data_IF_653379727047
#
_entry.id   IF_653379727047
#
_cell.length_a   1.000
_cell.length_b   1.000
_cell.length_c   1.000
_cell.angle_alpha   90.00
_cell.angle_beta   90.00
_cell.angle_gamma   90.00
#
_symmetry.space_group_name_H-M   'P 1'
#
loop_
_entity.id
_entity.type
_entity.pdbx_description
1 polymer ?
#
# COMPACT_ATOMS: atom_id res chain seq x y z
N UNK A 1 -73.41 -12.58 35.04
CA UNK A 1 -72.63 -13.91 35.02
C UNK A 1 -71.99 -14.96 33.29
N UNK A 2 -71.13 -15.21 32.71
CA UNK A 2 -70.98 -15.47 31.55
C UNK A 2 -69.82 -17.04 32.38
N UNK A 3 -70.10 -17.79 31.61
CA UNK A 3 -69.35 -18.81 31.81
C UNK A 3 -67.93 -19.00 31.54
N UNK A 4 -66.70 -19.53 32.86
CA UNK A 4 -65.44 -19.82 31.39
C UNK A 4 -65.72 -20.81 30.51
N UNK A 5 -65.03 -20.24 29.30
CA UNK A 5 -64.53 -21.45 27.99
C UNK A 5 -63.21 -22.21 28.24
N UNK A 6 -63.71 -23.44 27.97
CA UNK A 6 -62.47 -24.78 28.11
C UNK A 6 -61.51 -24.18 26.94
N UNK A 7 -59.96 -24.49 27.30
CA UNK A 7 -58.97 -24.52 26.22
C UNK A 7 -59.08 -25.73 25.82
N UNK A 8 -58.55 -25.73 24.14
CA UNK A 8 -58.14 -26.68 23.09
C UNK A 8 -57.23 -26.68 23.52
N UNK A 9 -56.48 -28.26 23.51
CA UNK A 9 -54.97 -28.35 23.14
C UNK A 9 -55.09 -28.36 21.29
N UNK A 10 -54.12 -28.21 21.44
CA UNK A 10 -53.43 -28.27 19.45
C UNK A 10 -53.10 -29.83 19.37
N UNK A 11 -53.87 -30.59 18.65
CA UNK A 11 -53.46 -32.09 18.31
C UNK A 11 -52.00 -31.86 17.28
N UNK A 12 -50.80 -32.76 17.84
CA UNK A 12 -49.70 -32.72 17.03
C UNK A 12 -50.38 -33.69 15.67
N UNK A 13 -50.09 -33.68 14.69
CA UNK A 13 -49.86 -34.81 13.25
C UNK A 13 -48.93 -35.63 13.67
N UNK A 14 -48.97 -36.50 12.92
CA UNK A 14 -48.10 -37.77 12.72
C UNK A 14 -47.61 -37.30 11.18
N UNK A 15 -46.13 -38.08 11.83
CA UNK A 15 -44.78 -38.41 10.98
C UNK A 15 -45.32 -38.16 9.61
N UNK A 16 -44.61 -37.14 8.71
CA UNK A 16 -44.28 -37.69 7.08
C UNK A 16 -43.23 -39.31 6.51
N UNK A 17 -43.04 -39.84 5.99
CA UNK A 17 -42.14 -40.96 5.87
C UNK A 17 -41.68 -40.54 5.25
N UNK A 18 -39.90 -40.54 5.93
CA UNK A 18 -38.92 -40.57 5.30
C UNK A 18 -38.64 -41.31 4.02
N UNK A 19 -37.85 -41.06 2.74
CA UNK A 19 -37.41 -42.04 1.68
C UNK A 19 -36.77 -42.41 1.75
N UNK A 20 -35.90 -43.64 1.80
CA UNK A 20 -34.76 -44.31 1.61
C UNK A 20 -33.70 -43.68 0.47
N UNK A 21 -32.51 -43.39 1.21
CA UNK A 21 -30.99 -43.31 1.02
C UNK A 21 -30.55 -44.44 0.20
N UNK A 22 -30.00 -43.71 -1.08
CA UNK A 22 -29.64 -45.04 -2.01
C UNK A 22 -28.27 -44.27 -2.16
N UNK A 23 -27.37 -45.54 -1.10
CA UNK A 23 -25.94 -45.72 -1.65
C UNK A 23 -25.90 -46.48 -2.49
N UNK A 24 -24.86 -45.71 -3.54
CA UNK A 24 -23.66 -46.32 -4.53
C UNK A 24 -22.76 -46.19 -4.34
N UNK A 25 -22.09 -46.99 -3.84
CA UNK A 25 -20.30 -47.34 -3.56
C UNK A 25 -20.41 -47.91 -4.90
N UNK A 26 -19.22 -47.34 -5.87
CA UNK A 26 -18.92 -48.06 -7.00
C UNK A 26 -16.99 -47.47 -6.24
N UNK A 27 -16.76 -48.66 -5.66
CA UNK A 27 -15.64 -48.77 -5.31
C UNK A 27 -14.54 -49.40 -7.09
N UNK A 28 -13.62 -48.82 -7.50
CA UNK A 28 -12.78 -49.74 -8.42
C UNK A 28 -11.59 -48.92 -8.76
N UNK A 29 -10.56 -49.25 -8.99
CA UNK A 29 -9.28 -48.84 -9.48
C UNK A 29 -8.53 -47.64 -9.59
N UNK A 30 -7.92 -47.42 -8.65
CA UNK A 30 -6.60 -46.65 -8.28
C UNK A 30 -5.59 -47.43 -9.45
N UNK A 31 -4.89 -46.91 -9.97
CA UNK A 31 -3.04 -47.51 -10.85
C UNK A 31 -2.33 -46.31 -10.27
N UNK A 32 -1.08 -47.79 -9.69
CA UNK A 32 0.21 -47.15 -9.27
C UNK A 32 0.90 -46.09 -9.47
N UNK A 33 1.53 -45.28 -8.42
CA UNK A 33 2.68 -44.92 -8.45
C UNK A 33 3.90 -45.36 -9.60
N UNK A 34 4.21 -44.29 -10.03
CA UNK A 34 5.48 -43.90 -10.90
C UNK A 34 6.19 -42.72 -9.69
N UNK A 35 7.57 -42.77 -9.57
CA UNK A 35 8.06 -41.70 -9.13
C UNK A 35 9.55 -41.63 -9.49
N UNK A 36 10.88 -41.01 -9.33
CA UNK A 36 11.02 -39.91 -9.34
C UNK A 36 11.65 -39.25 -10.30
N UNK A 37 11.49 -38.27 -11.27
CA UNK A 37 11.96 -36.96 -12.24
C UNK A 37 12.63 -36.11 -11.44
N UNK A 38 13.65 -36.60 -10.53
CA UNK A 38 15.04 -35.36 -10.69
C UNK A 38 15.60 -34.81 -11.68
N UNK A 39 14.61 -33.84 -12.48
CA UNK A 39 14.99 -32.49 -13.39
C UNK A 39 15.65 -31.27 -12.68
N UNK A 40 16.46 -30.79 -12.71
CA UNK A 40 17.88 -30.07 -13.63
C UNK A 40 16.98 -28.40 -12.49
N UNK A 41 17.54 -28.12 -11.69
CA UNK A 41 17.61 -26.54 -10.97
C UNK A 41 18.93 -26.14 -12.09
N UNK A 42 18.30 -25.34 -13.09
CA UNK A 42 19.52 -25.09 -13.90
C UNK A 42 18.85 -23.35 -14.47
N UNK A 43 19.05 -22.00 -13.79
CA UNK A 43 19.63 -21.16 -14.08
C UNK A 43 19.24 -20.08 -12.73
N UNK A 44 20.17 -20.13 -12.07
CA UNK A 44 20.10 -18.06 -11.15
C UNK A 44 20.72 -17.29 -12.15
N UNK A 45 20.66 -16.55 -12.54
CA UNK A 45 21.90 -15.01 -13.05
C UNK A 45 22.91 -14.37 -11.81
N UNK A 46 24.18 -15.25 -11.97
CA UNK A 46 25.14 -14.49 -11.43
C UNK A 46 24.97 -13.18 -11.03
N UNK A 47 25.12 -12.80 -9.62
CA UNK A 47 24.93 -11.07 -9.52
C UNK A 47 26.78 -10.94 -9.35
N UNK A 48 26.82 -9.44 -9.83
CA UNK A 48 28.08 -8.79 -10.32
C UNK A 48 28.67 -8.75 -8.99
N UNK A 49 29.70 -8.78 -9.02
CA UNK A 49 30.75 -7.81 -7.77
C UNK A 49 30.28 -6.50 -7.47
N UNK A 50 29.90 -6.38 -6.26
CA UNK A 50 30.40 -4.87 -5.90
C UNK A 50 31.85 -4.06 -5.86
N UNK A 51 32.20 -3.16 -5.95
CA UNK A 51 33.60 -2.60 -6.05
C UNK A 51 33.93 -2.16 -4.38
N UNK A 52 34.73 -2.32 -3.81
CA UNK A 52 35.16 -2.31 -2.42
C UNK A 52 35.94 -1.22 -2.52
N UNK A 53 35.83 -0.18 -1.66
CA UNK A 53 36.53 1.37 -1.41
C UNK A 53 37.89 0.82 -0.80
N UNK A 54 38.63 1.40 -1.28
CA UNK A 54 39.70 1.23 -1.07
C UNK A 54 40.64 2.29 0.10
N UNK A 55 41.26 2.24 0.80
CA UNK A 55 41.90 2.78 2.00
C UNK A 55 43.23 3.10 1.69
N UNK A 56 43.18 4.40 1.25
CA UNK A 56 45.24 4.85 1.64
C UNK A 56 45.01 5.93 2.41
N UNK A 57 46.40 5.45 3.19
CA UNK A 57 46.74 5.78 4.67
C UNK A 57 47.55 7.25 3.81
N UNK A 58 48.01 8.35 5.24
CA UNK A 58 48.50 9.60 5.06
C UNK A 58 50.30 9.56 4.99
N UNK A 59 50.77 10.04 4.23
CA UNK A 59 52.37 10.49 4.86
C UNK A 59 53.09 11.66 4.52
N UNK A 60 52.85 12.30 5.62
CA UNK A 60 54.07 13.59 5.41
C UNK A 60 55.40 13.72 5.14
N UNK A 61 55.46 14.61 4.87
CA UNK A 61 57.24 15.08 4.74
C UNK A 61 57.54 16.69 3.91
N UNK A 62 57.37 17.60 3.92
CA UNK A 62 58.68 18.50 4.40
C UNK A 62 60.08 18.31 3.90
N UNK A 63 60.23 19.71 3.35
CA UNK A 63 61.63 19.99 3.20
C UNK A 63 61.70 21.25 1.97
N UNK A 64 61.80 21.90 2.92
CA UNK A 64 62.80 23.54 2.25
C UNK A 64 63.88 23.42 0.96
N UNK A 65 63.59 25.19 0.69
CA UNK A 65 64.74 25.46 0.19
C UNK A 65 64.97 26.59 -0.90
N UNK A 66 64.55 27.47 -1.17
CA UNK A 66 65.76 28.94 -1.62
C UNK A 66 65.74 28.93 -3.20
N UNK A 67 66.17 29.96 -3.74
CA UNK A 67 66.11 30.92 -4.71
C UNK A 67 67.84 30.98 -5.49
N UNK A 68 68.37 30.71 -6.68
CA UNK A 68 68.68 32.67 -7.11
C UNK A 68 68.10 32.60 -8.40
N UNK A 69 68.26 34.22 -8.85
CA UNK A 69 68.60 35.43 -9.55
C UNK A 69 68.42 34.93 -11.39
N UNK A 70 69.00 36.32 -11.98
CA UNK A 70 68.90 37.59 -11.89
C UNK A 70 68.39 37.84 -12.56
N UNK A 71 68.00 39.66 -12.83
CA UNK A 71 68.89 40.76 -12.63
C UNK A 71 68.58 41.87 -13.90
N UNK A 72 67.81 43.28 -13.23
CA UNK A 72 68.51 44.04 -14.35
C UNK A 72 67.98 45.68 -13.33
N UNK A 73 68.80 46.22 -13.08
CA UNK A 73 69.51 47.50 -13.56
C UNK A 73 68.49 48.62 -13.12
N UNK A 74 69.05 50.32 -11.96
CA UNK A 74 68.75 51.14 -12.09
C UNK A 74 69.04 52.31 -12.81
N UNK A 75 68.99 53.60 -13.04
CA UNK A 75 68.41 54.40 -12.38
C UNK A 75 67.32 55.10 -12.83
N UNK A 76 66.56 56.24 -11.95
CA UNK A 76 66.31 57.75 -11.73
C UNK A 76 65.28 58.25 -11.30
N UNK A 77 65.16 59.42 -10.62
CA UNK A 77 64.29 60.43 -10.26
C UNK A 77 63.86 60.94 -10.58
N UNK A 78 62.68 61.69 -11.12
CA UNK A 78 61.27 62.52 -11.01
C UNK A 78 59.89 61.92 -10.49
N UNK A 79 59.84 62.77 -9.49
CA UNK A 79 59.42 64.30 -9.51
C UNK A 79 57.85 64.28 -9.82
N UNK A 80 57.26 64.37 -8.18
CA UNK A 80 55.76 65.28 -8.08
C UNK A 80 55.07 65.11 -9.38
N UNK A 81 54.02 63.89 -9.17
CA UNK A 81 52.96 64.09 -9.25
C UNK A 81 51.65 63.76 -8.03
N UNK A 82 51.80 63.99 -6.71
CA UNK A 82 50.85 63.82 -6.07
C UNK A 82 49.51 64.84 -6.85
N UNK A 83 48.45 63.94 -6.29
CA UNK A 83 46.76 64.80 -6.35
C UNK A 83 46.10 64.12 -7.81
N UNK A 84 45.64 62.92 -8.01
CA UNK A 84 44.34 63.32 -8.46
C UNK A 84 43.98 61.56 -8.81
N UNK A 85 44.41 60.83 -8.45
CA UNK A 85 43.81 59.15 -8.86
C UNK A 85 43.67 58.33 -7.74
N UNK A 86 43.83 58.66 -6.42
CA UNK A 86 43.20 57.82 -5.11
C UNK A 86 42.17 58.21 -4.86
N UNK A 87 40.60 58.80 -5.35
CA UNK A 87 39.36 58.26 -4.89
C UNK A 87 38.51 57.76 -5.92
N UNK A 88 39.06 57.61 -7.51
CA UNK A 88 37.90 56.94 -8.07
C UNK A 88 38.05 55.39 -8.46
N UNK A 89 39.39 54.68 -7.62
CA UNK A 89 39.91 53.44 -7.42
C UNK A 89 39.18 52.43 -6.09
N UNK A 90 38.70 53.70 -5.17
CA UNK A 90 38.49 53.23 -4.28
C UNK A 90 36.63 52.98 -4.21
N UNK A 91 35.69 53.88 -4.76
CA UNK A 91 34.42 53.85 -5.22
C UNK A 91 34.13 53.07 -5.50
N UNK A 92 34.50 52.54 -6.68
CA UNK A 92 34.22 51.45 -7.43
C UNK A 92 34.47 49.91 -7.08
N UNK A 93 34.93 49.88 -5.97
CA UNK A 93 35.21 48.78 -5.29
C UNK A 93 34.19 48.17 -4.52
N UNK A 94 33.20 49.32 -3.66
CA UNK A 94 32.27 49.17 -2.44
C UNK A 94 31.57 49.01 -3.04
N UNK A 95 30.42 49.41 -4.44
CA UNK A 95 29.14 48.99 -5.13
C UNK A 95 29.58 47.63 -5.36
N UNK A 96 30.66 47.13 -6.17
CA UNK A 96 31.34 45.74 -6.70
C UNK A 96 30.82 45.16 -5.44
N UNK A 97 31.51 45.23 -4.01
CA UNK A 97 31.04 44.39 -2.69
C UNK A 97 30.51 44.14 -2.25
N UNK A 98 29.27 45.13 -2.39
CA UNK A 98 28.06 45.16 -1.89
C UNK A 98 27.04 44.02 -3.18
N UNK A 99 27.79 44.20 -4.12
CA UNK A 99 26.87 43.42 -5.26
C UNK A 99 26.90 42.41 -4.79
N UNK A 100 28.42 41.28 -4.87
CA UNK A 100 28.46 40.73 -4.31
C UNK A 100 27.83 39.88 -3.10
N UNK A 101 28.00 40.86 -1.96
CA UNK A 101 27.37 39.98 -0.98
C UNK A 101 25.68 40.04 -0.80
N UNK A 102 25.07 40.99 -1.48
CA UNK A 102 23.85 40.72 -2.15
C UNK A 102 23.26 39.37 -2.75
N UNK A 103 24.28 39.06 -4.00
CA UNK A 103 24.49 37.72 -4.90
C UNK A 103 24.63 36.68 -3.82
N UNK A 104 25.44 36.48 -2.48
CA UNK A 104 25.50 35.47 -1.80
C UNK A 104 24.56 35.43 -0.72
N UNK A 105 23.98 36.29 -0.40
CA UNK A 105 23.03 36.11 0.40
C UNK A 105 21.64 35.64 -0.43
N UNK A 106 21.40 36.32 -1.60
CA UNK A 106 20.15 35.37 -2.57
C UNK A 106 20.87 34.02 -3.16
N UNK A 107 21.73 33.61 -2.91
CA UNK A 107 22.02 32.60 -3.32
C UNK A 107 21.67 31.29 -2.19
N UNK A 108 22.48 31.74 -1.09
CA UNK A 108 22.30 31.45 0.05
C UNK A 108 20.59 31.35 -0.02
N UNK A 109 20.00 32.15 0.19
CA UNK A 109 18.42 32.28 0.73
C UNK A 109 17.44 31.26 -0.38
N UNK A 110 17.96 30.91 -1.53
CA UNK A 110 17.80 30.38 -2.83
C UNK A 110 18.18 29.01 -2.55
N UNK A 111 19.24 28.52 -1.76
CA UNK A 111 19.67 27.22 -1.58
C UNK A 111 18.90 26.95 -0.03
N UNK A 112 18.55 27.60 0.74
CA UNK A 112 17.69 27.20 2.07
C UNK A 112 16.31 26.88 1.36
N UNK A 113 15.55 27.79 0.58
CA UNK A 113 14.15 27.36 -0.35
C UNK A 113 14.41 26.12 -1.02
N UNK A 114 15.14 25.63 -1.84
CA UNK A 114 15.25 24.56 -2.53
C UNK A 114 15.39 23.44 -1.65
N UNK A 115 16.39 23.42 -0.48
CA UNK A 115 16.21 22.44 0.77
C UNK A 115 14.62 22.64 1.84
N UNK A 116 14.35 23.56 1.92
CA UNK A 116 12.59 23.46 2.79
C UNK A 116 11.86 22.75 1.67
N UNK A 117 11.71 22.90 0.46
CA UNK A 117 10.49 22.48 -0.50
C UNK A 117 10.92 21.20 -1.01
N UNK A 118 12.19 20.62 -0.69
CA UNK A 118 12.40 19.52 -0.62
C UNK A 118 12.14 18.65 0.29
N UNK A 119 12.60 18.90 1.38
CA UNK A 119 11.40 18.45 3.02
C UNK A 119 10.47 18.89 2.98
N UNK A 120 9.67 19.88 2.95
CA UNK A 120 8.61 19.94 2.48
C UNK A 120 7.34 18.51 1.75
N UNK A 121 8.07 18.37 0.50
CA UNK A 121 7.33 17.60 -0.33
C UNK A 121 7.29 16.01 0.15
N UNK A 122 8.40 15.80 1.10
CA UNK A 122 9.16 14.26 1.13
C UNK A 122 8.13 14.52 2.14
N UNK A 123 7.96 14.93 3.07
CA UNK A 123 7.02 14.92 4.06
C UNK A 123 5.40 14.50 4.18
N UNK A 124 5.06 15.68 2.52
CA UNK A 124 3.80 15.26 1.97
C UNK A 124 2.93 13.87 1.63
N UNK A 125 3.95 12.82 1.83
CA UNK A 125 3.86 11.36 0.78
C UNK A 125 3.88 10.77 2.16
N UNK A 126 3.40 10.76 3.23
CA UNK A 126 3.21 9.68 4.48
C UNK A 126 1.60 10.37 4.68
N UNK A 127 0.81 9.25 4.41
CA UNK A 127 -0.49 9.65 4.86
C UNK A 127 -1.40 9.92 4.05
N UNK A 128 -1.74 9.99 2.85
CA UNK A 128 -2.75 9.80 1.74
C UNK A 128 -3.75 8.59 1.79
N UNK A 129 -4.01 8.51 3.16
CA UNK A 129 -5.54 7.71 3.42
C UNK A 129 -6.33 8.06 2.63
N UNK A 130 -6.60 7.16 1.12
CA UNK A 130 -7.44 8.21 0.26
C UNK A 130 -9.12 8.10 0.86
N UNK A 131 -9.32 9.16 1.35
CA UNK A 131 -10.39 9.40 1.45
C UNK A 131 -11.47 9.46 0.40
N UNK A 132 -11.88 8.60 -0.22
CA UNK A 132 -12.81 8.25 -1.38
C UNK A 132 -14.11 7.95 -0.76
N UNK A 133 -15.07 8.85 -1.37
CA UNK A 133 -16.96 8.29 -0.55
C UNK A 133 -16.87 6.94 -0.98
N UNK A 134 -18.33 6.28 -0.32
CA UNK A 134 -18.78 4.97 -1.39
C UNK A 134 -19.27 5.81 -2.23
N UNK A 135 -18.98 4.71 -3.72
CA UNK A 135 -20.14 4.77 -4.67
C UNK A 135 -21.62 4.36 -4.31
N UNK A 136 -22.81 4.88 -4.76
CA UNK A 136 -24.53 4.82 -4.36
C UNK A 136 -24.51 4.34 -5.87
N UNK A 137 -24.42 4.54 -6.60
CA UNK A 137 -25.06 3.78 -7.93
C UNK A 137 -24.55 2.12 -8.60
N UNK A 138 -23.94 1.40 -7.48
CA UNK A 138 -23.66 0.15 -8.05
C UNK A 138 -24.03 -1.06 -7.15
N UNK A 139 -24.75 -0.35 -6.18
CA UNK A 139 -25.08 -1.29 -5.14
C UNK A 139 -24.49 -0.78 -3.31
N UNK A 140 -25.36 -0.76 -2.46
CA UNK A 140 -24.96 -0.04 -1.30
C UNK A 140 -25.13 1.09 -1.57
N UNK A 141 -24.60 1.87 -0.27
CA UNK A 141 -23.92 1.43 0.58
C UNK A 141 -24.43 0.30 1.57
N UNK A 142 -24.11 -0.51 2.53
CA UNK A 142 -24.62 -1.36 3.18
C UNK A 142 -23.64 -1.18 4.68
N UNK A 143 -24.61 -2.03 5.31
CA UNK A 143 -23.60 -1.97 6.96
C UNK A 143 -23.57 -2.91 7.11
N UNK A 144 -22.40 -3.42 7.78
CA UNK A 144 -22.22 -4.86 8.44
C UNK A 144 -21.18 -5.16 9.33
N UNK A 145 -20.62 -6.41 10.04
CA UNK A 145 -19.34 -6.10 10.67
C UNK A 145 -18.21 -6.79 9.64
N UNK A 146 -17.11 -6.54 9.79
CA UNK A 146 -15.74 -6.76 9.27
C UNK A 146 -14.97 -7.45 10.24
N UNK A 147 -14.37 -8.07 9.95
CA UNK A 147 -13.48 -9.55 10.65
C UNK A 147 -12.65 -9.62 10.02
N UNK A 148 -11.27 -10.55 10.64
CA UNK A 148 -10.11 -10.85 9.36
C UNK A 148 -9.59 -12.42 9.55
N UNK A 149 -9.31 -12.64 8.23
CA UNK A 149 -8.80 -14.32 8.13
C UNK A 149 -7.40 -14.17 7.40
N UNK A 150 -6.75 -15.19 7.73
CA UNK A 150 -5.86 -15.71 6.80
C UNK A 150 -5.61 -16.60 5.44
N UNK A 151 -5.47 -15.75 4.71
CA UNK A 151 -5.90 -16.55 3.39
C UNK A 151 -5.37 -17.80 2.57
N UNK A 152 -5.81 -18.87 2.37
CA UNK A 152 -4.87 -19.42 1.95
C UNK A 152 -5.63 -19.45 0.03
N UNK A 153 -6.51 -20.98 -0.88
CA UNK A 153 -6.69 -21.07 -1.48
C UNK A 153 -8.67 -20.66 -1.19
N UNK A 154 -9.06 -19.62 -1.67
CA UNK A 154 -10.40 -19.35 -1.56
C UNK A 154 -11.41 -19.86 -3.06
N UNK A 155 -12.62 -19.59 -2.47
CA UNK A 155 -13.94 -20.69 -3.01
C UNK A 155 -14.23 -19.83 -4.34
N UNK A 156 -13.31 -18.83 -4.79
CA UNK A 156 -13.20 -18.18 -6.36
C UNK A 156 -11.83 -18.93 -6.97
N UNK A 157 -11.33 -20.06 -6.53
CA UNK A 157 -9.91 -20.85 -6.90
C UNK A 157 -8.88 -19.95 -6.71
N UNK A 158 -9.07 -18.87 -6.29
CA UNK A 158 -7.39 -18.06 -6.30
C UNK A 158 -6.63 -18.48 -4.79
N UNK A 159 -5.55 -18.58 -5.03
CA UNK A 159 -4.89 -18.71 -3.54
C UNK A 159 -3.74 -16.88 -3.45
N UNK A 160 -4.35 -16.36 -2.20
CA UNK A 160 -3.92 -15.41 -1.77
C UNK A 160 -3.06 -15.71 -0.50
N UNK A 161 -2.20 -14.46 0.15
CA UNK A 161 -1.76 -14.09 1.06
C UNK A 161 -2.29 -12.94 2.05
N UNK A 162 -2.24 -13.39 3.61
CA UNK A 162 -2.65 -12.24 4.09
C UNK A 162 -1.96 -10.35 3.59
N UNK A 163 -1.57 -10.22 2.90
CA UNK A 163 -0.74 -8.85 2.62
C UNK A 163 -2.05 -8.35 1.33
N UNK A 164 -2.43 -9.44 0.82
CA UNK A 164 -3.34 -9.03 -0.66
C UNK A 164 -4.36 -8.13 -0.43
N UNK A 165 -5.04 -7.33 -0.90
CA UNK A 165 -6.13 -6.52 -0.70
C UNK A 165 -7.59 -7.11 -1.02
N UNK A 166 -8.07 -8.33 -0.27
CA UNK A 166 -8.76 -9.46 -0.37
C UNK A 166 -10.20 -9.65 0.28
N UNK A 167 -11.35 -9.68 0.48
CA UNK A 167 -12.14 -10.44 0.73
C UNK A 167 -13.05 -11.37 0.68
N UNK A 168 -13.12 -12.48 2.06
CA UNK A 168 -14.66 -12.96 1.70
C UNK A 168 -15.91 -12.32 1.64
N UNK A 169 -16.73 -12.66 0.80
CA UNK A 169 -18.37 -12.14 1.06
C UNK A 169 -18.87 -12.90 1.94
N UNK A 170 -20.19 -12.83 2.38
CA UNK A 170 -20.75 -13.91 2.92
C UNK A 170 -21.53 -14.50 2.17
N UNK A 171 -22.21 -16.50 2.52
CA UNK A 171 -22.24 -16.96 1.89
C UNK A 171 -23.45 -16.91 1.51
N UNK A 172 -24.50 -16.00 2.12
CA UNK A 172 -26.38 -15.59 1.86
C UNK A 172 -25.97 -14.99 0.57
N UNK A 173 -24.94 -13.80 0.25
CA UNK A 173 -24.73 -13.13 -0.56
C UNK A 173 -23.91 -13.72 -1.87
N UNK A 174 -22.91 -14.71 -2.00
CA UNK A 174 -21.90 -15.53 -2.48
C UNK A 174 -23.27 -16.39 -3.41
N UNK A 175 -24.07 -17.40 -2.27
CA UNK A 175 -25.12 -18.21 -3.02
C UNK A 175 -26.00 -17.94 -3.50
N UNK A 176 -26.51 -16.49 -3.18
CA UNK A 176 -27.60 -15.89 -4.00
C UNK A 176 -26.95 -15.79 -5.41
N UNK A 177 -25.75 -15.54 -5.94
CA UNK A 177 -25.27 -15.11 -7.21
C UNK A 177 -24.54 -16.19 -7.93
N UNK A 178 -24.88 -17.00 -7.38
CA UNK A 178 -24.51 -18.67 -7.71
C UNK A 178 -25.64 -18.67 -9.08
N UNK A 179 -24.78 -19.07 -10.39
CA UNK A 179 -25.34 -19.26 -11.75
C UNK A 179 -25.10 -20.83 -11.75
N UNK A 180 -24.11 -21.50 -10.88
CA UNK A 180 -24.19 -23.27 -11.39
C UNK A 180 -23.21 -23.79 -9.95
N UNK A 181 -22.82 -25.20 -10.08
CA UNK A 181 -21.87 -25.87 -8.98
C UNK A 181 -20.87 -25.41 -8.78
N UNK A 182 -19.99 -24.71 -9.75
CA UNK A 182 -18.49 -24.72 -9.39
C UNK A 182 -18.58 -23.07 -9.30
N UNK A 183 -18.15 -23.11 -7.58
CA UNK A 183 -17.98 -21.79 -6.81
C UNK A 183 -16.85 -20.97 -7.31
N UNK A 184 -15.83 -21.25 -8.23
CA UNK A 184 -14.90 -20.32 -8.82
C UNK A 184 -14.83 -19.66 -10.21
N UNK A 185 -16.70 -20.03 -10.90
CA UNK A 185 -17.76 -19.63 -11.59
C UNK A 185 -18.61 -18.34 -11.13
N UNK A 186 -18.48 -18.33 -9.63
CA UNK A 186 -19.14 -17.19 -9.25
C UNK A 186 -19.47 -16.13 -9.61
N UNK A 187 -20.13 -15.47 -9.96
CA UNK A 187 -20.17 -14.24 -10.25
C UNK A 187 -19.90 -12.96 -9.83
N UNK A 188 -19.39 -12.96 -8.69
CA UNK A 188 -18.81 -11.95 -7.12
C UNK A 188 -17.69 -12.22 -7.42
N UNK A 189 -16.82 -13.55 -7.81
CA UNK A 189 -15.55 -13.92 -7.70
C UNK A 189 -15.31 -12.66 -9.13
N UNK A 190 -13.49 -11.68 -8.11
CA UNK A 190 -13.29 -10.78 -8.74
C UNK A 190 -13.78 -9.43 -8.99
N UNK A 191 -14.63 -8.98 -8.57
CA UNK A 191 -15.70 -8.32 -8.51
C UNK A 191 -15.02 -7.11 -7.05
N UNK A 192 -15.16 -5.79 -7.01
CA UNK A 192 -14.47 -4.93 -6.26
C UNK A 192 -15.77 -4.32 -4.97
N UNK A 193 -15.04 -4.10 -3.76
CA UNK A 193 -16.16 -3.40 -2.78
C UNK A 193 -14.99 -2.41 -2.18
N UNK A 194 -15.47 -0.89 -2.08
CA UNK A 194 -15.08 0.05 -1.33
C UNK A 194 -15.48 -0.32 0.14
N UNK A 195 -14.52 -0.46 1.24
CA UNK A 195 -14.78 -0.56 2.73
C UNK A 195 -14.70 1.34 3.14
N UNK A 196 -15.52 1.44 4.13
CA UNK A 196 -15.39 3.00 4.46
C UNK A 196 -15.48 2.77 6.01
N UNK A 197 -14.78 3.36 7.03
CA UNK A 197 -15.17 3.42 8.49
C UNK A 197 -14.02 4.93 9.04
N UNK A 198 -14.87 5.49 9.87
CA UNK A 198 -14.04 6.70 10.48
C UNK A 198 -13.53 7.53 9.51
N UNK A 199 -13.66 7.94 8.59
CA UNK A 199 -13.37 8.53 7.41
C UNK A 199 -12.11 7.80 6.49
N UNK A 200 -11.68 6.56 7.01
CA UNK A 200 -10.53 5.88 5.63
C UNK A 200 -11.54 5.10 4.93
N UNK A 201 -11.04 4.94 4.09
CA UNK A 201 -11.47 3.81 2.76
C UNK A 201 -10.40 2.94 2.21
N UNK A 202 -10.24 1.55 2.04
CA UNK A 202 -10.16 0.37 1.23
C UNK A 202 -10.70 -0.26 0.33
N UNK A 203 -9.75 0.01 -0.90
CA UNK A 203 -11.02 -1.14 -1.85
C UNK A 203 -10.41 -2.74 -1.87
N UNK A 204 -11.18 -3.43 -2.11
CA UNK A 204 -10.65 -4.43 -2.00
C UNK A 204 -11.53 -5.60 -2.99
N UNK A 205 -10.89 -6.85 -3.43
CA UNK A 205 -11.34 -8.38 -4.15
C UNK A 205 -12.28 -8.90 -3.66
N UNK A 206 -13.37 -9.44 -3.98
CA UNK A 206 -13.79 -10.83 -3.51
C UNK A 206 -13.05 -11.87 -4.26
N UNK A 207 -12.46 -12.57 -3.35
CA UNK A 207 -12.02 -13.67 -3.54
C UNK A 207 -12.31 -15.19 -2.96
N UNK A 208 -13.52 -15.45 -1.93
CA UNK A 208 -13.87 -16.27 -1.28
C UNK A 208 -15.31 -16.18 -0.06
N UNK A 209 -15.48 -16.94 -0.27
CA UNK A 209 -17.16 -17.18 0.42
C UNK A 209 -17.07 -17.32 2.12
N UNK A 210 -17.57 -16.77 2.84
CA UNK A 210 -17.64 -16.62 4.44
C UNK A 210 -18.59 -17.07 5.15
N UNK A 211 -18.60 -18.47 5.61
CA UNK A 211 -19.71 -19.65 5.89
C UNK A 211 -20.21 -18.69 7.16
N UNK A 212 -19.41 -18.05 7.92
CA UNK A 212 -19.93 -17.41 9.10
C UNK A 212 -20.45 -16.15 9.63
N UNK A 213 -20.39 -15.57 8.02
CA UNK A 213 -20.70 -14.37 8.11
C UNK A 213 -22.23 -13.75 7.67
N UNK A 214 -22.77 -12.86 8.65
CA UNK A 214 -24.25 -12.27 8.54
C UNK A 214 -24.23 -11.98 6.51
N UNK A 215 -25.16 -11.50 6.14
CA UNK A 215 -25.10 -10.99 4.64
C UNK A 215 -24.47 -9.56 4.33
N UNK A 216 -24.50 -8.96 5.09
CA UNK A 216 -23.52 -7.88 4.75
C UNK A 216 -22.24 -7.78 5.49
N UNK A 217 -21.73 -8.71 6.41
CA UNK A 217 -20.74 -9.13 6.85
C UNK A 217 -19.30 -9.60 5.78
N UNK A 218 -19.01 -8.82 6.00
CA UNK A 218 -17.34 -9.16 5.46
C UNK A 218 -16.05 -9.65 6.28
N UNK A 219 -15.44 -10.51 5.93
CA UNK A 219 -13.96 -10.87 6.50
C UNK A 219 -12.86 -10.46 5.44
N UNK A 220 -11.96 -10.27 6.17
CA UNK A 220 -10.62 -9.39 4.90
C UNK A 220 -9.36 -10.07 5.41
N UNK A 221 -8.54 -9.69 4.78
CA UNK A 221 -7.23 -10.11 5.37
C UNK A 221 -7.02 -8.90 6.43
N UNK A 222 -5.79 -9.42 7.18
CA UNK A 222 -5.37 -8.01 8.31
C UNK A 222 -5.22 -7.22 7.59
N UNK A 223 -4.06 -7.36 6.58
CA UNK A 223 -3.75 -6.06 6.11
C UNK A 223 -4.64 -4.98 5.55
N UNK A 224 -5.83 -5.64 5.00
CA UNK A 224 -6.95 -4.71 4.93
C UNK A 224 -7.82 -4.02 6.02
N UNK A 225 -7.95 -5.28 7.30
CA UNK A 225 -8.65 -4.83 8.35
C UNK A 225 -7.85 -3.54 9.02
N UNK A 226 -6.34 -3.54 8.87
CA UNK A 226 -5.27 -2.52 9.70
C UNK A 226 -5.48 -0.99 9.22
N UNK A 227 -6.21 -1.13 7.36
CA UNK A 227 -6.23 0.07 7.32
C UNK A 227 -7.61 1.02 7.86
N UNK A 228 -8.46 0.20 8.58
CA UNK A 228 -9.95 0.85 8.74
C UNK A 228 -10.07 0.68 10.46
N UNK A 229 -9.53 -0.04 11.25
CA UNK A 229 -9.30 -0.85 12.45
C UNK A 229 -8.01 -0.90 12.98
N UNK A 230 -7.92 -1.22 14.23
CA UNK A 230 -6.45 -1.35 15.16
C UNK A 230 -7.11 -2.94 15.05
N UNK A 231 -6.02 -3.92 14.93
CA UNK A 231 -6.23 -5.29 15.01
C UNK A 231 -6.73 -6.15 16.12
N UNK A 232 -6.46 -5.48 17.44
CA UNK A 232 -6.94 -5.89 18.70
C UNK A 232 -7.97 -6.13 19.05
N UNK A 233 -9.19 -4.73 18.10
CA UNK A 233 -10.56 -5.06 17.77
C UNK A 233 -11.25 -6.05 17.53
N UNK A 234 -10.11 -7.12 16.76
CA UNK A 234 -11.19 -8.18 16.08
C UNK A 234 -12.20 -8.15 15.04
N UNK A 235 -13.10 -7.43 15.74
CA UNK A 235 -14.12 -7.09 14.73
C UNK A 235 -14.59 -5.37 14.93
N UNK A 236 -15.17 -5.00 13.89
CA UNK A 236 -16.06 -3.59 13.66
C UNK A 236 -16.79 -3.63 13.40
N UNK A 237 -18.04 -2.35 13.27
CA UNK A 237 -19.27 -2.29 12.19
C UNK A 237 -18.14 -1.20 10.65
N UNK A 238 -18.60 -1.91 9.68
CA UNK A 238 -18.43 -1.10 8.55
C UNK A 238 -18.90 -0.52 7.29
N UNK A 239 -18.67 0.40 6.54
CA UNK A 239 -20.22 0.61 5.62
C UNK A 239 -19.11 0.11 4.08
N UNK A 240 -20.01 -0.38 3.14
CA UNK A 240 -19.11 -0.73 1.98
C UNK A 240 -20.29 -0.72 0.61
N UNK A 241 -19.91 -0.50 -0.33
CA UNK A 241 -20.55 -0.05 -2.01
C UNK A 241 -19.83 -0.90 -2.85
N UNK A 242 -20.46 -1.51 -3.54
CA UNK A 242 -19.69 -2.18 -4.62
C UNK A 242 -19.26 -1.21 -5.93
N UNK A 243 -18.15 -1.41 -6.62
CA UNK A 243 -17.35 -0.27 -7.05
C UNK A 243 -18.00 -0.56 -8.44
N UNK A 244 -18.38 -1.55 -8.95
CA UNK A 244 -19.23 -2.50 -10.05
C UNK A 244 -20.38 -2.92 -9.88
N UNK A 245 -21.26 -2.77 -11.14
CA UNK A 245 -22.74 -2.85 -10.83
C UNK A 245 -23.12 -4.96 -10.34
N UNK A 246 -23.48 -5.11 -9.03
CA UNK A 246 -24.08 -6.43 -8.77
C UNK A 246 -24.73 -6.77 -9.19
N UNK A 247 -24.42 -8.03 -9.57
CA UNK A 247 -25.69 -9.10 -10.04
C UNK A 247 -26.90 -9.52 -8.87
N UNK A 248 -26.52 -9.16 -7.71
CA UNK A 248 -27.49 -9.72 -6.87
C UNK A 248 -27.58 -8.31 -5.73
N UNK A 249 -28.87 -7.79 -5.58
CA UNK A 249 -28.96 -7.01 -4.08
C UNK A 249 -28.92 -7.92 -3.03
N UNK A 250 -28.43 -6.76 -1.79
CA UNK A 250 -28.76 -7.28 -0.28
C UNK A 250 -29.91 -6.81 -0.03
N UNK A 251 -30.56 -7.91 1.10
CA UNK A 251 -32.28 -7.64 0.88
C UNK A 251 -32.26 -7.33 2.01
#
# INVERSE_FOLDING_TARGET
MRAPEKPTHPTVDPESPVSPISDNATRDQAPAHNGPDSGSWSAMPKRKPLPTPAVETAIAADATKTAPAPGAKSPSKFGTWLIHLDWYRYASRRKKRNFFIIAAIGITCLLALIVGLAVGLSLRKKNSTQKFALPTSNGGPYSGDLTYYNPALGSCGYTNTDSDFICAVSHVLFDAASTGSNPNENPLCGMKLRLRRDGRSVDVKVVDRCVGCKETDLDVTEAVFEKVAEIDLGRVGVEWAWLEAAPVSVS
#
